data_IF_862451420772
#
_entry.id   IF_862451420772
#
_cell.length_a   1.000
_cell.length_b   1.000
_cell.length_c   1.000
_cell.angle_alpha   90.00
_cell.angle_beta   90.00
_cell.angle_gamma   90.00
#
_symmetry.space_group_name_H-M   'P 1'
#
loop_
_entity.id
_entity.type
_entity.pdbx_description
1 polymer ?
#
# COMPACT_ATOMS: atom_id res chain seq x y z
N UNK A 1 -14.90 3.91 3.98
CA UNK A 1 -13.76 4.96 3.57
C UNK A 1 -12.82 4.45 2.86
N UNK A 2 -13.01 4.78 1.50
CA UNK A 2 -11.98 3.75 0.71
C UNK A 2 -10.24 3.42 1.64
N UNK A 3 -10.10 2.40 1.27
CA UNK A 3 -8.69 1.52 1.78
C UNK A 3 -7.64 2.63 0.50
N UNK A 4 -6.40 3.21 1.31
CA UNK A 4 -5.31 3.59 0.71
C UNK A 4 -4.11 2.74 0.32
N UNK A 5 -3.94 2.51 -0.99
CA UNK A 5 -2.81 1.71 -1.31
C UNK A 5 -1.79 2.93 -1.64
N UNK A 6 -0.17 2.82 -0.75
CA UNK A 6 0.80 3.74 -0.93
C UNK A 6 1.62 3.07 -1.97
N UNK A 7 2.17 3.28 -3.34
CA UNK A 7 3.40 2.40 -3.79
C UNK A 7 4.14 3.31 -4.83
N UNK A 8 4.95 2.80 -5.40
CA UNK A 8 5.62 3.37 -6.54
C UNK A 8 5.17 2.88 -7.61
N UNK A 9 5.09 4.06 -8.97
CA UNK A 9 4.28 3.47 -10.08
C UNK A 9 5.00 2.24 -11.07
N UNK A 10 6.07 2.58 -11.10
CA UNK A 10 7.32 1.40 -11.49
C UNK A 10 7.67 0.19 -10.66
N UNK A 11 7.06 0.54 -9.79
CA UNK A 11 7.45 -1.01 -8.54
C UNK A 11 6.55 -2.18 -9.02
N UNK A 12 7.53 -3.34 -9.41
CA UNK A 12 7.03 -4.82 -9.54
C UNK A 12 5.81 -4.90 -8.02
N UNK A 13 6.73 -4.63 -7.29
CA UNK A 13 5.93 -4.92 -6.28
C UNK A 13 4.51 -4.46 -5.95
N UNK A 14 4.39 -2.90 -6.54
CA UNK A 14 3.21 -2.37 -6.07
C UNK A 14 2.00 -2.88 -7.31
N UNK A 15 2.80 -3.16 -8.45
CA UNK A 15 2.00 -3.51 -9.57
C UNK A 15 1.15 -5.03 -8.93
N UNK A 16 1.67 -5.89 -8.34
CA UNK A 16 1.69 -7.21 -7.86
C UNK A 16 0.34 -6.35 -6.98
N UNK A 17 0.56 -5.79 -5.99
CA UNK A 17 -0.99 -5.86 -4.90
C UNK A 17 -2.16 -4.63 -5.94
N UNK A 18 -1.62 -4.21 -6.77
CA UNK A 18 -3.07 -3.69 -7.68
C UNK A 18 -3.65 -4.88 -7.96
N UNK A 19 -3.23 -6.17 -8.71
CA UNK A 19 -3.56 -6.64 -9.35
C UNK A 19 -4.50 -7.65 -8.46
N UNK A 20 -3.84 -7.62 -7.26
CA UNK A 20 -4.24 -8.69 -6.05
C UNK A 20 -5.88 -7.92 -5.67
N UNK A 21 -5.60 -6.86 -5.12
CA UNK A 21 -6.89 -5.94 -5.11
C UNK A 21 -7.69 -5.74 -6.42
N UNK A 22 -7.53 -5.70 -7.39
CA UNK A 22 -8.48 -6.17 -8.60
C UNK A 22 -9.08 -7.25 -8.74
N UNK A 23 -8.27 -8.30 -8.21
CA UNK A 23 -8.88 -9.81 -8.90
C UNK A 23 -9.51 -9.83 -7.61
N UNK A 24 -9.87 -9.38 -6.06
CA UNK A 24 -10.07 -9.31 -5.32
C UNK A 24 -11.54 -8.66 -5.59
N UNK A 25 -11.67 -7.80 -6.56
CA UNK A 25 -12.83 -6.91 -6.41
C UNK A 25 -13.13 -5.79 -5.35
N UNK A 26 -11.61 -5.12 -4.93
CA UNK A 26 -11.10 -4.28 -3.44
C UNK A 26 -11.17 -3.42 -4.13
N UNK A 27 -11.90 -2.00 -3.65
CA UNK A 27 -11.81 -0.84 -4.52
C UNK A 27 -10.98 0.09 -3.34
N UNK A 28 -10.13 1.09 -3.59
CA UNK A 28 -8.89 1.79 -3.30
C UNK A 28 -8.49 3.10 -3.61
N UNK A 29 -8.20 3.50 -3.20
CA UNK A 29 -7.32 4.58 -3.79
C UNK A 29 -6.00 4.47 -3.78
N UNK A 30 -5.33 5.30 -5.28
CA UNK A 30 -3.92 5.51 -5.21
C UNK A 30 -3.18 6.32 -4.84
N UNK A 31 -2.10 6.25 -4.08
CA UNK A 31 -1.18 7.11 -3.69
C UNK A 31 -0.09 7.08 -4.19
N UNK A 32 0.91 7.79 -5.18
CA UNK A 32 2.09 7.49 -5.56
C UNK A 32 3.20 8.08 -4.83
N UNK A 33 3.53 7.46 -4.44
CA UNK A 33 5.20 7.57 -3.84
C UNK A 33 6.26 8.02 -4.64
N UNK A 34 6.34 9.04 -5.17
CA UNK A 34 7.61 9.36 -6.29
C UNK A 34 8.89 9.13 -5.52
N UNK A 35 9.23 9.96 -4.47
CA UNK A 35 10.59 9.33 -3.85
C UNK A 35 10.99 9.07 -2.68
N UNK A 36 11.10 8.12 -2.40
CA UNK A 36 11.40 7.52 -0.81
C UNK A 36 12.36 8.15 -0.24
N UNK A 37 13.32 8.79 -0.47
CA UNK A 37 13.97 10.22 0.64
C UNK A 37 13.06 11.20 0.57
N UNK A 38 11.86 11.46 0.21
CA UNK A 38 11.19 12.60 0.24
C UNK A 38 9.85 12.93 2.14
N UNK A 39 9.81 13.86 2.29
CA UNK A 39 9.03 14.40 3.72
C UNK A 39 8.43 12.86 3.51
N UNK A 40 7.81 12.51 2.26
CA UNK A 40 6.91 11.21 2.82
C UNK A 40 6.34 10.02 2.76
N UNK A 41 8.22 10.10 2.71
CA UNK A 41 8.64 8.80 3.36
C UNK A 41 8.87 8.89 4.38
N UNK A 42 9.08 9.43 5.29
CA UNK A 42 9.49 10.15 6.97
C UNK A 42 8.00 10.11 7.41
N UNK A 43 6.82 10.75 6.66
CA UNK A 43 5.31 10.63 7.19
C UNK A 43 5.31 9.36 6.99
N UNK A 44 5.37 8.27 5.92
CA UNK A 44 5.01 6.53 6.16
C UNK A 44 5.56 6.24 7.10
N UNK A 45 6.95 6.00 7.18
CA UNK A 45 7.56 6.05 8.48
C UNK A 45 6.97 6.24 9.89
N UNK A 46 6.24 7.16 9.86
CA UNK A 46 5.94 7.84 11.34
C UNK A 46 4.33 7.26 11.47
N UNK A 47 3.75 6.86 10.24
CA UNK A 47 2.61 6.20 10.36
C UNK A 47 2.49 4.80 10.24
N UNK A 48 3.03 4.11 9.89
CA UNK A 48 3.03 2.64 9.61
C UNK A 48 4.47 1.69 9.71
N UNK A 49 5.56 2.49 10.55
CA UNK A 49 6.54 1.90 11.13
C UNK A 49 7.48 1.54 10.20
N UNK A 50 7.39 1.82 8.25
CA UNK A 50 7.84 1.16 7.87
C UNK A 50 7.52 2.50 6.53
N UNK A 51 8.77 2.50 5.77
CA UNK A 51 9.30 3.33 4.32
C UNK A 51 9.32 1.64 3.11
N UNK A 52 8.95 0.37 3.84
CA UNK A 52 8.29 -0.61 2.04
C UNK A 52 7.26 0.31 1.33
N UNK A 53 7.28 -0.45 0.41
CA UNK A 53 6.25 -0.20 -0.46
C UNK A 53 6.04 -1.37 -0.87
N UNK A 54 4.74 -2.22 -1.62
CA UNK A 54 3.32 -1.30 -1.35
C UNK A 54 2.79 -1.08 -0.09
N UNK A 55 2.04 -0.31 0.93
CA UNK A 55 0.94 -0.57 1.69
C UNK A 55 -0.05 -0.50 1.72
N UNK A 56 -0.86 -0.89 2.35
CA UNK A 56 -2.49 -0.55 2.00
C UNK A 56 -2.66 -0.12 3.37
N UNK A 57 -3.67 0.88 3.84
CA UNK A 57 -4.68 1.52 5.06
C UNK A 57 -5.88 0.93 4.83
N UNK A 58 -5.96 0.68 6.01
CA UNK A 58 -7.75 -0.11 5.84
C UNK A 58 -8.70 0.57 7.59
N UNK A 59 -8.79 1.32 7.43
CA UNK A 59 -9.69 1.65 8.90
C UNK A 59 -8.46 2.15 9.79
N UNK A 60 -7.65 2.33 10.15
CA UNK A 60 -6.41 2.49 10.95
C UNK A 60 -5.94 1.58 11.19
N UNK A 61 -5.46 -0.10 10.59
CA UNK A 61 -4.83 -0.70 9.92
C UNK A 61 -3.73 -0.70 9.18
N UNK A 62 -2.73 -1.11 8.76
CA UNK A 62 -1.77 -1.21 8.16
C UNK A 62 -1.37 -2.20 7.47
N UNK A 63 -1.25 -2.55 6.22
CA UNK A 63 -0.82 -3.79 5.52
C UNK A 63 0.59 -3.32 4.72
N UNK A 64 1.96 -3.83 5.14
CA UNK A 64 2.51 -3.73 4.29
C UNK A 64 3.33 -4.63 3.45
N UNK A 65 3.48 -4.58 2.41
CA UNK A 65 3.88 -5.56 1.47
C UNK A 65 2.66 -6.65 0.78
N UNK A 66 3.02 -7.55 0.02
CA UNK A 66 1.88 -8.33 -0.95
C UNK A 66 1.42 -8.67 -0.30
N UNK A 67 2.15 -9.82 0.52
CA UNK A 67 2.06 -11.05 1.68
C UNK A 67 0.65 -10.44 2.53
N UNK A 68 1.03 -9.29 3.33
CA UNK A 68 0.11 -8.53 4.10
C UNK A 68 -1.00 -7.82 3.61
N UNK A 69 -1.16 -7.85 2.37
CA UNK A 69 -2.07 -7.36 1.57
C UNK A 69 -3.02 -8.67 1.03
N UNK A 70 -2.53 -9.36 1.01
CA UNK A 70 -2.79 -10.93 0.60
C UNK A 70 -3.88 -11.49 1.47
N UNK A 71 -3.28 -11.30 2.97
CA UNK A 71 -4.38 -11.57 3.82
C UNK A 71 -5.07 -10.76 4.42
N UNK A 72 -5.32 -9.31 3.98
CA UNK A 72 -6.84 -8.69 3.92
C UNK A 72 -7.18 -9.15 3.24
N UNK A 73 -7.14 -9.29 2.20
CA UNK A 73 -8.01 -9.86 0.94
C UNK A 73 -9.04 -11.41 1.12
N UNK A 74 -7.94 -12.41 2.28
CA UNK A 74 -8.65 -13.28 2.21
C UNK A 74 -9.39 -13.85 3.82
N UNK A 75 -9.19 -12.41 4.54
CA UNK A 75 -10.01 -12.16 5.67
C UNK A 75 -11.79 -11.74 5.09
#
# INVERSE_FOLDING_TARGET
MLPLLVGVEDSVSTAKAIQLLADAGVRYRYQDMLDTDSIHADMLLAISGSVEVPQLFVGGDVYIGNDKISRYIRN
#
